data_IF_797745776102
#
_entry.id   IF_797745776102
#
_cell.length_a   1.000
_cell.length_b   1.000
_cell.length_c   1.000
_cell.angle_alpha   90.00
_cell.angle_beta   90.00
_cell.angle_gamma   90.00
#
_symmetry.space_group_name_H-M   'P 1'
#
loop_
_entity.id
_entity.type
_entity.pdbx_description
1 polymer ?
#
# COMPACT_ATOMS: atom_id res chain seq x y z
N UNK A 1 25.43 -15.87 -13.94
CA UNK A 1 25.04 -16.75 -13.56
C UNK A 1 25.29 -16.81 -12.10
N UNK A 2 25.82 -15.90 -11.51
CA UNK A 2 26.32 -16.00 -9.97
C UNK A 2 24.99 -15.34 -9.07
N UNK A 3 24.76 -13.73 -10.03
CA UNK A 3 23.33 -12.97 -9.28
C UNK A 3 21.98 -13.61 -8.86
N UNK A 4 22.11 -14.78 -10.17
CA UNK A 4 20.63 -15.39 -9.58
C UNK A 4 21.03 -17.07 -8.57
N UNK A 5 22.16 -17.08 -8.47
CA UNK A 5 22.54 -17.96 -7.91
C UNK A 5 22.70 -17.59 -5.96
N UNK A 6 22.81 -16.49 -6.27
CA UNK A 6 23.02 -15.21 -4.52
C UNK A 6 21.15 -14.93 -4.39
N UNK A 7 20.54 -14.78 -5.44
CA UNK A 7 19.17 -14.43 -5.12
C UNK A 7 18.08 -16.15 -4.73
N UNK A 8 18.62 -16.96 -4.69
CA UNK A 8 18.21 -18.15 -4.59
C UNK A 8 18.81 -19.00 -3.14
N UNK A 9 20.03 -18.82 -2.90
CA UNK A 9 20.63 -19.39 -1.86
C UNK A 9 20.14 -18.81 -0.45
N UNK A 10 19.73 -19.87 0.25
CA UNK A 10 19.27 -19.20 1.69
C UNK A 10 20.40 -18.66 2.14
N UNK A 11 20.23 -17.52 3.09
CA UNK A 11 21.60 -16.85 3.85
C UNK A 11 21.87 -17.84 4.69
N UNK A 12 23.19 -18.30 4.85
CA UNK A 12 23.84 -19.50 6.17
C UNK A 12 24.21 -18.70 7.33
N UNK A 13 24.03 -17.24 7.88
CA UNK A 13 24.15 -16.38 8.69
C UNK A 13 23.15 -15.51 9.33
N UNK A 14 22.55 -16.17 10.51
CA UNK A 14 21.40 -14.76 10.99
C UNK A 14 21.75 -13.79 11.32
N UNK A 15 20.78 -12.36 11.02
CA UNK A 15 20.63 -11.14 11.52
C UNK A 15 20.72 -11.12 12.84
N UNK A 16 21.66 -10.87 13.48
CA UNK A 16 21.57 -10.02 14.92
C UNK A 16 20.26 -8.96 14.71
N UNK A 17 19.52 -8.89 15.89
CA UNK A 17 18.47 -7.62 16.69
C UNK A 17 19.80 -6.67 16.31
N UNK A 18 20.94 -6.55 16.54
CA UNK A 18 21.38 -5.36 16.61
C UNK A 18 22.28 -4.82 15.33
N UNK A 19 22.08 -5.59 14.47
CA UNK A 19 22.77 -5.13 13.52
C UNK A 19 22.12 -4.25 12.59
N UNK A 20 23.01 -3.11 12.37
CA UNK A 20 22.02 -1.91 11.51
C UNK A 20 21.17 -2.08 10.60
N UNK A 21 21.32 -3.12 9.54
CA UNK A 21 20.59 -3.42 8.36
C UNK A 21 18.95 -3.74 9.12
N UNK A 22 19.41 -4.57 10.10
CA UNK A 22 17.73 -4.99 10.36
C UNK A 22 16.58 -3.95 11.51
N UNK A 23 17.88 -2.92 11.94
CA UNK A 23 16.98 -1.97 12.48
C UNK A 23 17.18 -0.67 11.61
N UNK A 24 17.08 -0.70 10.56
CA UNK A 24 17.00 0.01 9.11
C UNK A 24 15.48 -0.16 8.67
N UNK A 25 15.79 -1.62 8.21
CA UNK A 25 14.86 -2.28 7.88
C UNK A 25 13.34 -2.31 8.59
N UNK A 26 13.79 -2.62 10.24
CA UNK A 26 12.41 -2.38 11.11
C UNK A 26 12.03 -0.89 11.03
N UNK A 27 13.00 0.31 11.03
CA UNK A 27 12.27 1.77 10.90
C UNK A 27 11.29 1.81 9.63
N UNK A 28 11.85 1.73 8.62
CA UNK A 28 11.56 1.54 7.40
C UNK A 28 10.05 0.83 7.55
N UNK A 29 9.77 -0.60 7.63
CA UNK A 29 8.22 -0.76 8.71
C UNK A 29 7.61 0.09 9.15
N UNK A 30 7.96 0.33 10.28
CA UNK A 30 7.73 1.02 11.42
C UNK A 30 6.76 2.21 10.20
N UNK A 31 7.93 3.25 9.54
CA UNK A 31 7.24 4.02 9.30
C UNK A 31 6.17 3.94 8.08
N UNK A 32 6.08 2.87 7.72
CA UNK A 32 4.84 2.42 6.04
C UNK A 32 3.78 2.06 7.54
N UNK A 33 3.65 1.33 8.41
CA UNK A 33 2.77 1.53 9.70
C UNK A 33 2.05 2.63 9.78
N UNK A 34 2.73 3.65 10.18
CA UNK A 34 2.63 4.66 10.76
C UNK A 34 2.00 5.44 9.53
N UNK A 35 2.24 5.49 8.29
CA UNK A 35 1.73 5.83 6.78
C UNK A 35 0.24 5.91 7.00
N UNK A 36 0.26 4.14 6.92
CA UNK A 36 -0.66 3.88 6.68
C UNK A 36 -1.81 4.35 7.55
N UNK A 37 -1.70 4.32 9.30
CA UNK A 37 -2.72 5.12 10.18
C UNK A 37 -2.71 6.30 9.73
N UNK A 38 -1.90 7.37 9.57
CA UNK A 38 -1.70 8.39 8.63
C UNK A 38 -2.65 8.73 7.66
N UNK A 39 -2.74 7.87 6.86
CA UNK A 39 -3.61 7.89 5.29
C UNK A 39 -5.69 7.36 6.13
N UNK A 40 -5.33 6.69 6.98
CA UNK A 40 -6.85 6.36 7.31
C UNK A 40 -7.23 7.71 7.80
N UNK A 41 -6.54 8.33 8.86
CA UNK A 41 -7.00 9.40 10.09
C UNK A 41 -6.91 10.84 8.37
N UNK A 42 -6.25 11.22 7.49
CA UNK A 42 -6.19 12.15 6.37
C UNK A 42 -7.87 11.72 5.68
N UNK A 43 -8.15 10.45 5.17
CA UNK A 43 -9.41 10.11 4.61
C UNK A 43 -10.53 10.58 5.20
N UNK A 44 -10.41 10.47 6.37
CA UNK A 44 -11.83 11.30 7.16
C UNK A 44 -11.77 12.57 7.30
N UNK A 45 -10.89 13.35 6.82
CA UNK A 45 -10.99 14.27 6.96
C UNK A 45 -11.02 15.19 5.41
N UNK A 46 -11.20 14.38 4.11
CA UNK A 46 -11.45 14.16 2.65
C UNK A 46 -12.84 14.78 2.21
N UNK A 47 -13.18 16.15 1.77
CA UNK A 47 -14.58 16.37 1.50
C UNK A 47 -14.78 15.87 -0.11
N UNK A 48 -13.82 15.72 -0.69
CA UNK A 48 -13.55 15.27 -2.35
C UNK A 48 -14.19 13.75 -2.25
N UNK A 49 -15.02 13.06 -3.03
CA UNK A 49 -15.57 11.58 -3.03
C UNK A 49 -14.60 11.19 -4.34
N UNK A 50 -14.03 12.03 -5.16
CA UNK A 50 -12.82 11.05 -5.90
C UNK A 50 -11.35 10.71 -5.22
N UNK A 51 -11.33 11.44 -4.69
CA UNK A 51 -9.72 10.90 -3.79
C UNK A 51 -9.91 10.66 -2.64
N UNK A 52 -11.10 10.59 -1.43
CA UNK A 52 -11.56 9.32 -0.90
C UNK A 52 -11.97 7.58 -1.25
N UNK A 53 -12.02 8.00 -2.88
CA UNK A 53 -12.51 6.50 -3.11
C UNK A 53 -11.17 6.17 -4.12
N UNK A 54 -9.97 6.76 -4.41
CA UNK A 54 -8.73 6.10 -4.61
C UNK A 54 -8.02 5.78 -3.04
N UNK A 55 -8.09 6.66 -2.87
CA UNK A 55 -7.54 6.33 -1.01
C UNK A 55 -8.02 4.80 -0.19
N UNK A 56 -9.46 4.46 -0.55
CA UNK A 56 -9.68 3.61 0.00
C UNK A 56 -8.78 2.43 0.11
N UNK A 57 -7.76 1.90 -0.90
CA UNK A 57 -7.23 0.73 -0.88
C UNK A 57 -5.42 0.92 -0.22
N UNK A 58 -5.42 2.00 -0.11
CA UNK A 58 -4.17 2.39 0.29
C UNK A 58 -3.70 2.24 1.52
N UNK A 59 -4.83 2.52 2.47
CA UNK A 59 -4.43 1.90 4.00
C UNK A 59 -4.72 0.57 4.51
N UNK A 60 -4.97 -0.29 3.36
CA UNK A 60 -5.40 -1.35 3.79
C UNK A 60 -3.69 -2.60 2.56
N UNK A 61 -3.11 -2.01 1.86
CA UNK A 61 -1.96 -2.32 1.26
C UNK A 61 -1.20 -1.71 2.19
N UNK A 62 -0.76 -0.99 2.23
CA UNK A 62 0.38 -0.32 3.05
C UNK A 62 0.18 -0.91 4.19
N UNK A 63 -0.91 -1.43 5.39
CA UNK A 63 -0.71 -2.49 6.36
C UNK A 63 -0.44 -3.92 5.65
N UNK A 64 -0.58 -4.82 4.44
CA UNK A 64 -0.20 -5.84 4.31
C UNK A 64 1.31 -5.64 3.98
N UNK A 65 1.59 -4.67 3.29
CA UNK A 65 2.89 -4.60 2.86
C UNK A 65 3.59 -4.33 4.38
N UNK A 66 3.06 -3.57 5.31
CA UNK A 66 4.09 -3.79 6.65
C UNK A 66 3.88 -4.93 7.40
N UNK A 67 2.51 -5.65 7.16
CA UNK A 67 2.32 -7.09 8.19
C UNK A 67 3.45 -8.33 7.36
N UNK A 68 3.10 -8.28 5.76
CA UNK A 68 4.44 -8.95 5.10
C UNK A 68 5.94 -8.85 5.39
N UNK A 69 6.47 -7.69 5.42
CA UNK A 69 7.55 -7.32 5.68
C UNK A 69 7.99 -7.36 6.79
N UNK A 70 7.44 -7.30 8.05
CA UNK A 70 7.60 -7.46 9.29
C UNK A 70 7.72 -8.93 9.63
N UNK A 71 7.24 -9.90 8.55
CA UNK A 71 7.23 -11.70 8.69
C UNK A 71 8.59 -12.05 7.82
N UNK A 72 8.78 -10.93 7.03
CA UNK A 72 9.94 -11.48 6.26
C UNK A 72 11.26 -11.05 7.53
N UNK A 73 10.82 -9.99 7.93
CA UNK A 73 12.20 -9.54 8.75
C UNK A 73 12.43 -10.57 10.01
N UNK A 74 11.36 -10.89 10.63
CA UNK A 74 11.23 -12.31 11.98
C UNK A 74 11.79 -13.49 10.85
N UNK A 75 11.27 -13.55 10.30
CA UNK A 75 11.84 -14.98 9.62
C UNK A 75 12.85 -14.93 9.10
N UNK A 76 13.55 -13.80 8.66
CA UNK A 76 15.79 -13.57 8.76
C UNK A 76 16.13 -13.53 9.56
N UNK A 77 15.33 -12.86 11.41
CA UNK A 77 16.20 -13.39 12.60
C UNK A 77 15.96 -14.56 12.83
N UNK A 78 14.54 -15.46 12.49
CA UNK A 78 14.63 -16.68 13.37
C UNK A 78 15.04 -17.88 12.51
N UNK A 79 15.74 -17.62 11.39
CA UNK A 79 16.54 -18.46 10.86
C UNK A 79 15.78 -19.31 10.03
N UNK A 80 14.35 -18.87 9.68
CA UNK A 80 13.67 -19.74 8.72
C UNK A 80 14.41 -19.73 6.98
N UNK A 81 15.28 -20.62 6.66
CA UNK A 81 15.89 -20.77 5.74
C UNK A 81 15.18 -20.75 4.56
N UNK A 82 14.07 -21.10 4.37
CA UNK A 82 13.04 -20.63 3.41
C UNK A 82 12.52 -18.90 3.02
N UNK A 83 12.56 -18.68 3.93
CA UNK A 83 11.77 -17.57 3.66
C UNK A 83 12.28 -16.53 3.99
N UNK A 84 13.96 -16.57 4.73
CA UNK A 84 15.08 -15.91 4.53
C UNK A 84 15.71 -15.06 3.11
N UNK A 85 15.43 -15.73 2.32
CA UNK A 85 16.08 -15.64 0.69
C UNK A 85 16.21 -14.30 0.29
N UNK A 86 16.91 -14.01 -0.41
CA UNK A 86 16.69 -12.38 -0.69
C UNK A 86 15.86 -12.46 -1.74
N UNK A 87 15.46 -12.83 -2.69
CA UNK A 87 15.10 -13.13 -3.50
C UNK A 87 13.36 -12.66 -2.92
N UNK A 88 13.25 -12.83 -1.61
CA UNK A 88 11.29 -12.45 -1.91
C UNK A 88 11.72 -11.07 -1.00
N UNK A 89 12.74 -10.43 -0.74
CA UNK A 89 13.49 -8.88 -0.35
C UNK A 89 13.02 -8.05 -1.87
N UNK A 90 13.72 -8.79 -3.17
CA UNK A 90 13.51 -8.04 -3.85
C UNK A 90 11.82 -8.01 -5.06
N UNK A 91 11.21 -9.59 -4.67
CA UNK A 91 10.15 -9.08 -5.13
C UNK A 91 9.35 -8.44 -4.40
N UNK A 92 9.47 -8.53 -2.85
CA UNK A 92 8.50 -7.74 -1.98
C UNK A 92 8.79 -5.93 -2.11
N UNK A 93 10.26 -5.36 -2.21
CA UNK A 93 10.57 -4.03 -2.92
C UNK A 93 9.88 -3.76 -3.80
N UNK A 94 10.63 -4.32 -5.44
CA UNK A 94 9.64 -4.36 -6.30
C UNK A 94 8.00 -3.89 -6.38
N UNK A 95 7.40 -5.12 -5.86
CA UNK A 95 5.96 -4.89 -5.98
C UNK A 95 5.30 -3.87 -5.15
N UNK A 96 6.35 -3.27 -4.13
CA UNK A 96 6.29 -2.00 -3.19
C UNK A 96 6.28 -0.65 -4.36
N UNK A 97 7.54 -0.61 -5.00
CA UNK A 97 7.56 0.37 -6.19
C UNK A 97 6.62 0.33 -7.21
N UNK A 98 6.07 -0.68 -7.88
CA UNK A 98 5.22 -0.93 -8.75
C UNK A 98 3.67 -0.75 -8.59
N UNK A 99 3.53 -1.18 -7.23
CA UNK A 99 2.15 -0.20 -6.46
C UNK A 99 2.02 0.81 -6.17
N UNK A 100 3.27 2.27 -5.97
CA UNK A 100 3.46 3.33 -5.64
C UNK A 100 3.06 3.84 -7.62
N UNK A 101 3.91 3.61 -8.31
CA UNK A 101 3.70 3.64 -9.59
C UNK A 101 2.45 4.01 -10.39
N UNK A 102 2.05 2.48 -10.05
CA UNK A 102 0.53 2.52 -10.52
C UNK A 102 0.04 3.33 -9.71
N UNK A 103 0.14 3.45 -8.28
CA UNK A 103 -1.18 4.54 -7.71
C UNK A 103 -0.61 6.09 -8.33
N UNK A 104 0.51 6.43 -8.84
CA UNK A 104 1.05 8.32 -9.31
C UNK A 104 -0.20 7.70 -10.63
N UNK A 105 0.11 7.30 -11.16
CA UNK A 105 -0.81 6.72 -12.65
C UNK A 105 -2.07 6.66 -12.30
N UNK A 106 -3.05 5.97 -11.21
CA UNK A 106 -3.88 5.80 -11.01
C UNK A 106 -4.62 7.48 -10.71
N UNK A 107 -4.10 8.00 -9.74
CA UNK A 107 -3.84 9.47 -9.49
C UNK A 107 -4.31 10.91 -10.77
N UNK A 108 -3.07 10.51 -11.78
CA UNK A 108 -2.91 11.60 -11.89
C UNK A 108 -4.02 11.28 -13.27
N UNK A 109 -4.53 9.77 -13.88
CA UNK A 109 -5.61 9.33 -14.93
C UNK A 109 -7.32 10.22 -14.58
N UNK A 110 -7.19 10.05 -12.60
CA UNK A 110 -8.69 10.04 -12.62
C UNK A 110 -8.66 11.56 -12.00
N UNK A 111 -7.99 11.91 -11.37
CA UNK A 111 -7.86 13.95 -11.00
C UNK A 111 -8.51 14.66 -11.76
N UNK A 112 -7.93 14.28 -13.50
CA UNK A 112 -8.66 15.73 -14.87
C UNK A 112 -9.32 15.33 -15.05
N UNK A 113 -10.50 13.85 -14.21
CA UNK A 113 -11.60 13.57 -15.18
C UNK A 113 -12.71 14.40 -14.34
N UNK A 114 -12.65 15.42 -13.42
CA UNK A 114 -14.11 15.77 -12.77
C UNK A 114 -13.88 17.41 -13.00
N UNK A 115 -15.16 17.23 -14.93
CA UNK A 115 -15.59 17.79 -15.06
C UNK A 115 -16.95 18.08 -14.41
N UNK A 116 -17.16 19.38 -13.18
CA UNK A 116 -19.00 19.27 -12.94
C UNK A 116 -19.59 19.05 -13.63
N UNK A 117 -20.58 17.49 -12.97
CA UNK A 117 -21.67 16.87 -13.56
C UNK A 117 -22.59 18.15 -13.29
N UNK A 118 -22.72 19.39 -14.39
CA UNK A 118 -23.80 20.06 -14.30
C UNK A 118 -25.04 19.06 -13.82
N UNK A 119 -25.61 19.33 -12.65
CA UNK A 119 -27.01 18.94 -12.54
C UNK A 119 -27.68 19.21 -13.20
N UNK A 120 -28.03 18.87 -14.27
CA UNK A 120 -29.40 19.14 -15.47
C UNK A 120 -30.60 18.56 -14.49
N UNK A 121 -31.23 19.67 -13.79
CA UNK A 121 -32.23 19.60 -12.86
C UNK A 121 -33.81 19.52 -14.15
N UNK A 122 -33.60 18.34 -14.10
CA UNK A 122 -34.67 18.54 -15.18
C UNK A 122 -36.47 18.28 -14.53
N UNK A 123 -37.23 19.18 -15.39
CA UNK A 123 -38.10 20.42 -14.75
C UNK A 123 -39.31 19.56 -14.62
N UNK A 124 -39.06 17.86 -14.96
CA UNK A 124 -40.39 16.58 -14.25
C UNK A 124 -39.95 16.86 -13.22
N UNK A 125 -38.41 16.53 -12.15
CA UNK A 125 -38.37 16.30 -11.34
C UNK A 125 -39.33 16.69 -9.98
N UNK A 126 -39.68 18.16 -10.36
CA UNK A 126 -41.05 18.67 -9.16
C UNK A 126 -42.23 18.09 -9.15
N UNK A 127 -42.52 17.33 -10.40
CA UNK A 127 -43.73 16.67 -10.34
C UNK A 127 -43.97 15.49 -9.66
N UNK A 128 -42.47 14.79 -10.15
CA UNK A 128 -42.33 13.21 -9.79
C UNK A 128 -43.05 13.04 -8.34
N UNK A 129 -43.72 11.75 -8.27
CA UNK A 129 -43.67 11.82 -6.54
C UNK A 129 -42.75 11.12 -5.70
N UNK A 130 -42.35 11.79 -4.95
CA UNK A 130 -41.27 11.29 -4.86
C UNK A 130 -40.96 9.83 -3.85
N UNK A 131 -40.34 8.75 -4.70
CA UNK A 131 -40.26 7.86 -3.83
C UNK A 131 -40.01 7.91 -2.29
N UNK A 132 -40.44 7.04 -1.43
CA UNK A 132 -39.83 7.00 0.01
C UNK A 132 -38.83 5.85 -0.14
N UNK A 133 -37.46 6.59 0.58
CA UNK A 133 -36.21 5.86 0.67
C UNK A 133 -36.81 4.94 1.91
N UNK A 134 -36.66 3.38 1.79
CA UNK A 134 -37.36 2.31 3.00
C UNK A 134 -35.87 2.13 3.57
#
# INVERSE_FOLDING_TARGET
MDLLRYLVQPHPYPATYTSPMVMALGSVLLLLFLVSVAIRFWRARLTNPVTRTLSRTWGSVCFWFAAAGLVLLVSRTEEVLFLSMPLLWVVWFGALIAFVILQIRFFLARHYQVLPRQHIQDPREKYLPKQKRR
#
